data_IF_627426072446
#
_entry.id   IF_627426072446
#
_cell.length_a   1.000
_cell.length_b   1.000
_cell.length_c   1.000
_cell.angle_alpha   90.00
_cell.angle_beta   90.00
_cell.angle_gamma   90.00
#
_symmetry.space_group_name_H-M   'P 1'
#
loop_
_entity.id
_entity.type
_entity.pdbx_description
1 polymer ?
#
# COMPACT_ATOMS: atom_id res chain seq x y z
N UNK A 1 -9.63 7.50 -15.72
CA UNK A 1 -10.34 8.73 -14.77
C UNK A 1 -11.31 9.58 -15.60
N UNK A 2 -11.93 9.40 -16.41
CA UNK A 2 -12.95 10.25 -17.58
C UNK A 2 -14.48 10.16 -16.65
N UNK A 3 -14.61 11.55 -16.06
CA UNK A 3 -15.46 12.19 -15.49
C UNK A 3 -15.23 12.01 -13.72
N UNK A 4 -14.09 12.13 -12.93
CA UNK A 4 -12.91 12.33 -11.96
C UNK A 4 -12.63 13.95 -12.18
N UNK A 5 -12.38 14.01 -11.20
CA UNK A 5 -11.55 15.09 -10.68
C UNK A 5 -9.80 15.36 -11.04
N UNK A 6 -9.47 14.33 -10.78
CA UNK A 6 -8.48 13.56 -11.86
C UNK A 6 -7.88 14.31 -12.96
N UNK A 7 -9.02 14.07 -14.04
CA UNK A 7 -9.10 14.46 -15.31
C UNK A 7 -8.70 16.05 -15.55
N UNK A 8 -9.35 17.07 -14.50
CA UNK A 8 -9.08 18.43 -15.09
C UNK A 8 -8.11 19.12 -14.07
N UNK A 9 -7.58 18.13 -13.38
CA UNK A 9 -6.36 18.13 -12.43
C UNK A 9 -4.82 17.87 -13.05
N UNK A 10 -5.00 16.83 -13.33
CA UNK A 10 -3.66 16.25 -14.05
C UNK A 10 -3.70 16.56 -15.73
N UNK A 11 -2.47 17.12 -16.17
CA UNK A 11 -2.31 17.68 -17.62
C UNK A 11 -1.89 16.71 -18.41
N UNK A 12 -0.29 16.44 -17.91
CA UNK A 12 0.68 16.22 -18.41
C UNK A 12 0.77 14.19 -18.34
N UNK A 13 -0.16 13.70 -17.88
CA UNK A 13 -0.51 12.80 -17.85
C UNK A 13 1.37 11.65 -18.04
N UNK A 14 2.38 12.04 -17.41
CA UNK A 14 3.31 11.30 -17.27
C UNK A 14 3.00 10.23 -16.45
N UNK A 15 4.06 8.55 -17.75
CA UNK A 15 4.31 7.45 -17.49
C UNK A 15 5.29 7.42 -16.53
N UNK A 16 5.03 6.54 -15.40
CA UNK A 16 6.19 6.64 -14.14
C UNK A 16 6.38 4.65 -14.39
N UNK A 17 7.55 4.36 -13.93
CA UNK A 17 7.78 2.61 -13.89
C UNK A 17 7.08 2.56 -12.53
N UNK A 18 6.54 1.82 -12.40
CA UNK A 18 5.57 1.16 -10.94
C UNK A 18 5.87 -0.14 -10.77
N UNK A 19 6.40 -0.03 -9.75
CA UNK A 19 6.11 -1.26 -8.70
C UNK A 19 5.60 -1.48 -7.90
N UNK A 20 4.83 -2.59 -8.07
CA UNK A 20 3.30 -2.79 -7.01
C UNK A 20 3.21 -4.20 -6.48
N UNK A 21 3.43 -4.43 -4.95
CA UNK A 21 3.38 -5.33 -4.19
C UNK A 21 2.51 -5.66 -2.98
N UNK A 22 1.93 -6.54 -3.19
CA UNK A 22 0.76 -7.14 -2.59
C UNK A 22 0.98 -8.05 -1.76
N UNK A 23 0.97 -7.97 -0.06
CA UNK A 23 1.65 -8.82 0.85
C UNK A 23 0.19 -9.45 1.04
N UNK A 24 -0.88 -9.19 0.89
CA UNK A 24 -2.43 -9.91 0.87
C UNK A 24 -2.20 -11.20 0.52
N UNK A 25 -1.25 -11.73 -0.83
CA UNK A 25 -1.42 -12.56 -1.81
C UNK A 25 -1.14 -13.90 -1.24
N UNK A 26 -0.63 -14.09 -0.17
CA UNK A 26 -0.52 -15.18 0.29
C UNK A 26 -0.85 -15.17 1.77
N UNK A 27 -1.05 -16.57 2.33
CA UNK A 27 -1.24 -16.81 4.24
C UNK A 27 0.67 -17.33 4.04
N UNK A 28 0.79 -16.80 5.55
CA UNK A 28 2.67 -16.72 6.07
C UNK A 28 2.63 -17.37 7.14
N UNK A 29 3.10 -18.94 6.80
CA UNK A 29 3.23 -20.06 7.85
C UNK A 29 4.50 -20.25 8.27
N UNK A 30 5.53 -19.91 6.74
CA UNK A 30 7.06 -20.33 7.13
C UNK A 30 7.72 -19.16 6.86
N UNK A 31 9.05 -19.48 7.81
CA UNK A 31 9.85 -18.19 7.34
C UNK A 31 10.28 -18.00 6.02
N UNK A 32 10.33 -19.07 4.61
CA UNK A 32 10.31 -18.69 3.34
C UNK A 32 9.06 -18.18 3.02
N UNK A 33 7.65 -18.15 3.47
CA UNK A 33 6.88 -17.88 2.60
C UNK A 33 6.87 -16.55 2.11
N UNK A 34 7.02 -15.19 3.17
CA UNK A 34 7.24 -13.53 2.54
C UNK A 34 8.32 -13.63 1.29
N UNK A 35 9.94 -14.39 2.10
CA UNK A 35 10.60 -14.17 0.74
C UNK A 35 9.95 -14.73 -0.65
N UNK A 36 9.56 -16.05 -0.30
CA UNK A 36 8.68 -16.26 -1.94
C UNK A 36 7.55 -15.76 -2.27
N UNK A 37 6.77 -15.14 -1.38
CA UNK A 37 5.90 -13.94 -2.13
C UNK A 37 6.81 -12.64 -2.89
N UNK A 38 7.66 -12.58 -2.14
CA UNK A 38 7.96 -10.74 -2.53
C UNK A 38 8.78 -11.56 -4.03
N UNK A 39 9.68 -12.84 -3.88
CA UNK A 39 10.24 -13.04 -5.50
C UNK A 39 9.36 -13.04 -5.92
N UNK A 40 8.50 -13.84 -6.13
CA UNK A 40 7.72 -13.85 -7.75
C UNK A 40 6.95 -13.05 -7.74
N UNK A 41 6.96 -11.67 -7.16
CA UNK A 41 6.90 -10.40 -7.32
C UNK A 41 7.55 -9.85 -8.26
N UNK A 42 8.83 -9.59 -7.58
CA UNK A 42 9.70 -9.17 -8.56
C UNK A 42 9.88 -9.63 -9.83
N UNK A 43 10.18 -11.34 -9.96
CA UNK A 43 10.35 -12.01 -11.40
C UNK A 43 9.51 -11.59 -12.14
N UNK A 44 8.31 -10.81 -12.09
CA UNK A 44 7.18 -10.10 -12.95
C UNK A 44 8.04 -8.68 -13.73
N UNK A 45 8.27 -8.51 -12.76
CA UNK A 45 8.91 -6.13 -13.35
C UNK A 45 10.65 -6.49 -13.56
N UNK A 46 10.91 -7.78 -13.16
CA UNK A 46 12.82 -8.39 -13.95
C UNK A 46 12.34 -8.86 -15.61
N UNK A 47 11.11 -9.28 -15.77
CA UNK A 47 10.81 -9.77 -17.16
C UNK A 47 10.65 -8.53 -17.92
N UNK A 48 10.18 -7.35 -17.27
CA UNK A 48 10.25 -5.93 -17.84
C UNK A 48 11.13 -5.20 -17.99
N UNK A 49 11.91 -5.24 -16.81
CA UNK A 49 12.94 -4.43 -16.78
C UNK A 49 14.44 -4.65 -16.84
N UNK A 50 14.15 -6.20 -16.63
CA UNK A 50 15.83 -6.32 -16.65
C UNK A 50 16.21 -7.53 -15.50
N UNK A 51 16.55 -9.02 -15.61
CA UNK A 51 16.70 -9.49 -14.65
C UNK A 51 18.35 -9.43 -13.61
N UNK A 52 18.20 -9.60 -12.71
CA UNK A 52 19.19 -9.91 -11.49
C UNK A 52 20.11 -11.08 -11.72
N UNK A 53 21.13 -11.18 -11.09
CA UNK A 53 21.70 -12.25 -10.63
C UNK A 53 20.89 -13.42 -9.34
N UNK A 54 20.81 -14.81 -10.12
CA UNK A 54 19.77 -15.68 -8.99
C UNK A 54 20.28 -15.86 -7.62
N UNK A 55 21.64 -15.40 -7.18
CA UNK A 55 22.25 -15.44 -6.16
C UNK A 55 21.83 -14.58 -5.32
N UNK A 56 21.50 -13.39 -5.79
CA UNK A 56 21.25 -12.14 -5.21
C UNK A 56 19.70 -12.20 -3.85
N UNK A 57 19.83 -11.45 -2.59
CA UNK A 57 18.72 -11.48 -2.16
C UNK A 57 17.44 -10.77 -2.63
N UNK A 58 16.62 -10.67 -1.90
CA UNK A 58 15.55 -9.80 -2.40
C UNK A 58 15.28 -8.51 -2.19
N UNK A 59 16.16 -7.73 -1.73
CA UNK A 59 16.99 -6.49 -1.36
C UNK A 59 17.71 -5.85 -2.31
N UNK A 60 18.18 -6.82 -2.78
CA UNK A 60 19.85 -6.34 -3.71
C UNK A 60 18.88 -6.40 -5.38
N UNK A 61 18.16 -7.74 -5.34
CA UNK A 61 17.26 -7.34 -6.71
C UNK A 61 16.17 -6.29 -6.43
N UNK A 62 15.56 -6.21 -5.76
CA UNK A 62 14.81 -4.30 -5.48
C UNK A 62 15.44 -3.60 -6.05
N UNK A 63 17.01 -3.20 -5.07
CA UNK A 63 17.87 -2.29 -5.63
C UNK A 63 18.29 -2.16 -7.15
N UNK A 64 18.83 -3.56 -7.96
CA UNK A 64 19.05 -3.90 -9.30
C UNK A 64 17.53 -3.09 -10.07
N UNK A 65 16.61 -3.64 -9.74
CA UNK A 65 15.33 -3.55 -10.16
C UNK A 65 14.79 -1.88 -10.58
N UNK A 66 14.85 -1.03 -9.29
CA UNK A 66 14.54 -0.09 -9.22
C UNK A 66 15.54 1.04 -10.44
N UNK A 67 16.94 0.80 -10.15
CA UNK A 67 17.42 1.07 -11.18
C UNK A 67 17.59 0.77 -12.43
N UNK A 68 17.43 -0.06 -13.01
CA UNK A 68 16.78 -0.33 -14.37
C UNK A 68 15.83 -0.28 -15.01
N UNK A 69 14.71 -0.13 -13.92
CA UNK A 69 13.28 0.47 -14.62
C UNK A 69 13.81 2.08 -14.61
N UNK A 70 14.43 2.39 -13.92
CA UNK A 70 14.37 4.13 -13.84
C UNK A 70 15.58 4.37 -15.29
N UNK A 71 16.50 3.61 -15.75
CA UNK A 71 17.54 3.78 -16.29
C UNK A 71 16.83 3.36 -18.15
N UNK A 72 15.76 2.19 -17.89
CA UNK A 72 15.22 1.91 -19.21
C UNK A 72 13.59 2.85 -19.57
N UNK A 73 13.51 3.70 -18.65
CA UNK A 73 11.96 4.66 -18.86
C UNK A 73 12.35 5.99 -19.25
N UNK A 74 13.88 6.19 -18.27
CA UNK A 74 14.18 7.69 -17.86
C UNK A 74 13.48 8.14 -17.26
N UNK A 75 12.54 7.87 -16.23
CA UNK A 75 11.40 8.14 -14.83
C UNK A 75 11.87 7.67 -13.88
N UNK A 76 11.42 8.24 -13.22
CA UNK A 76 12.00 7.56 -11.38
C UNK A 76 10.59 6.68 -10.98
N UNK A 77 11.00 5.86 -10.14
CA UNK A 77 10.13 4.84 -10.12
C UNK A 77 9.16 4.93 -9.05
N UNK A 78 7.92 4.65 -9.23
CA UNK A 78 6.96 4.88 -8.10
C UNK A 78 6.89 3.59 -7.46
N UNK A 79 6.88 3.14 -6.14
CA UNK A 79 6.59 2.33 -5.61
C UNK A 79 5.60 1.98 -4.83
N UNK A 80 4.34 0.99 -4.59
CA UNK A 80 3.37 0.96 -3.93
C UNK A 80 3.27 -0.64 -3.45
N UNK A 81 3.02 -0.51 -1.75
CA UNK A 81 2.92 -1.75 -1.03
C UNK A 81 1.63 -1.79 -0.63
N UNK A 82 0.87 -2.35 -0.85
CA UNK A 82 -0.28 -3.23 0.01
C UNK A 82 0.01 -4.18 0.98
N UNK A 83 -0.99 -4.29 2.33
CA UNK A 83 -0.88 -4.76 3.30
C UNK A 83 1.04 -5.02 3.95
N UNK A 84 1.29 -3.68 4.08
CA UNK A 84 2.69 -4.36 4.59
C UNK A 84 3.13 -4.92 6.11
N UNK A 85 1.77 -4.48 6.56
CA UNK A 85 1.81 -5.28 7.98
C UNK A 85 1.46 -6.56 7.98
N UNK A 86 0.86 -7.61 7.18
CA UNK A 86 -0.28 -8.50 6.90
C UNK A 86 1.12 -9.86 7.47
N UNK A 87 1.82 -10.33 7.09
CA UNK A 87 3.18 -11.00 7.18
C UNK A 87 3.36 -10.72 9.35
N UNK A 88 3.73 -9.90 9.74
CA UNK A 88 4.07 -9.48 10.96
C UNK A 88 2.10 -10.27 11.66
N UNK A 89 1.01 -9.13 11.13
CA UNK A 89 0.31 -9.75 11.71
C UNK A 89 -0.43 -10.85 11.90
N UNK A 90 0.32 -11.92 10.98
CA UNK A 90 -0.34 -13.45 10.70
C UNK A 90 0.89 -14.15 11.50
N UNK A 91 1.79 -13.44 11.96
CA UNK A 91 2.79 -14.43 12.62
C UNK A 91 2.66 -13.73 14.47
N UNK A 92 1.93 -13.21 14.79
CA UNK A 92 1.67 -12.67 16.31
C UNK A 92 1.35 -14.50 17.19
N UNK A 93 1.92 -14.52 18.10
CA UNK A 93 1.96 -15.41 18.83
C UNK A 93 3.21 -16.90 18.38
N UNK A 94 4.10 -15.96 17.13
CA UNK A 94 5.17 -17.02 17.18
C UNK A 94 6.19 -16.40 16.79
N UNK A 95 6.75 -16.05 17.99
CA UNK A 95 7.81 -14.71 18.29
C UNK A 95 9.37 -14.97 17.00
N UNK A 96 9.06 -16.29 16.84
CA UNK A 96 10.66 -16.41 16.54
C UNK A 96 10.21 -16.21 14.75
N UNK A 97 9.24 -16.56 14.53
CA UNK A 97 8.68 -16.04 12.55
C UNK A 97 8.54 -14.49 12.38
N UNK A 98 7.79 -14.38 13.98
CA UNK A 98 7.99 -12.52 13.78
C UNK A 98 9.21 -11.71 13.90
N UNK A 99 9.91 -12.45 14.47
CA UNK A 99 11.38 -11.80 14.09
C UNK A 99 12.17 -11.54 13.10
N UNK A 100 12.02 -12.85 12.31
CA UNK A 100 12.42 -13.13 11.13
C UNK A 100 11.55 -12.35 10.01
N UNK A 101 10.18 -11.93 10.16
CA UNK A 101 9.61 -11.46 8.97
C UNK A 101 9.93 -10.03 9.21
N UNK A 102 10.23 -9.87 10.11
CA UNK A 102 10.65 -8.03 10.75
C UNK A 102 11.78 -7.91 10.54
N UNK A 103 12.73 -8.41 10.65
CA UNK A 103 14.22 -8.53 9.76
C UNK A 103 14.19 -8.40 8.19
N UNK A 104 13.87 -9.04 7.69
CA UNK A 104 13.53 -9.39 5.89
C UNK A 104 12.60 -8.09 5.50
N UNK A 105 11.18 -7.84 6.53
CA UNK A 105 10.84 -6.39 5.71
C UNK A 105 11.62 -5.46 6.19
N UNK A 106 12.48 -5.22 7.36
CA UNK A 106 13.00 -4.18 7.60
C UNK A 106 14.21 -3.92 6.72
N UNK A 107 14.67 -4.83 6.29
CA UNK A 107 15.89 -4.81 5.19
C UNK A 107 15.50 -4.65 3.79
N UNK A 108 14.41 -4.81 3.05
CA UNK A 108 13.71 -4.86 2.14
C UNK A 108 12.92 -3.58 1.97
N UNK A 109 13.00 -3.08 2.64
CA UNK A 109 12.03 -1.62 3.13
C UNK A 109 13.03 -0.51 3.43
N UNK A 110 14.51 -1.00 3.52
CA UNK A 110 15.35 -0.20 3.50
C UNK A 110 16.02 0.03 2.08
N UNK A 111 15.92 -0.04 1.16
CA UNK A 111 15.85 0.01 -0.09
C UNK A 111 15.51 1.05 -0.19
N UNK A 112 14.02 1.33 -0.29
CA UNK A 112 13.65 2.83 -0.13
C UNK A 112 14.48 3.56 0.13
N UNK A 113 15.12 3.96 0.95
CA UNK A 113 16.07 4.91 1.48
C UNK A 113 17.14 5.15 0.85
N UNK A 114 17.92 3.85 0.85
CA UNK A 114 18.85 3.79 -0.18
C UNK A 114 18.85 4.40 -1.61
N UNK A 115 17.72 4.27 -2.39
CA UNK A 115 17.66 4.46 -3.64
C UNK A 115 16.76 5.60 -4.09
N UNK A 116 16.38 6.67 -2.75
CA UNK A 116 15.57 7.57 -2.68
C UNK A 116 15.68 8.46 -4.04
N UNK A 117 16.73 8.63 -4.46
CA UNK A 117 17.54 9.03 -5.62
C UNK A 117 16.59 8.85 -7.16
N UNK A 118 16.21 7.61 -6.93
CA UNK A 118 15.74 6.74 -8.18
C UNK A 118 14.39 6.64 -7.90
N UNK A 119 13.75 7.27 -6.85
CA UNK A 119 12.34 6.66 -5.97
C UNK A 119 11.16 8.32 -6.45
N UNK A 120 10.48 8.10 -6.85
CA UNK A 120 9.49 9.48 -7.26
C UNK A 120 8.97 9.97 -6.26
N UNK A 121 7.87 8.46 -5.38
CA UNK A 121 6.83 8.15 -4.72
C UNK A 121 6.99 7.11 -3.99
N UNK A 122 6.80 6.69 -2.83
CA UNK A 122 6.08 5.52 -2.40
C UNK A 122 5.40 5.29 -1.64
N UNK A 123 4.28 4.62 -1.36
CA UNK A 123 3.13 4.70 -0.74
C UNK A 123 3.35 3.71 0.10
N UNK A 124 2.62 3.29 1.03
CA UNK A 124 2.35 1.91 2.24
C UNK A 124 1.22 1.86 2.85
N UNK A 125 0.38 0.70 2.10
CA UNK A 125 -1.19 0.55 3.59
C UNK A 125 -0.53 -0.80 4.19
N UNK A 126 -1.56 -0.47 5.10
CA UNK A 126 -1.97 -1.14 5.90
C UNK A 126 -3.08 -0.85 6.99
N UNK A 127 -3.28 -1.99 8.18
CA UNK A 127 -4.35 -2.38 8.97
C UNK A 127 -3.74 -1.79 10.24
N UNK A 128 -2.56 -1.57 10.20
CA UNK A 128 -2.39 -1.70 11.49
C UNK A 128 -0.73 -0.51 11.86
N UNK A 129 -0.53 -0.06 12.90
CA UNK A 129 0.23 1.32 13.33
C UNK A 129 1.34 -0.35 13.96
N UNK A 130 1.04 -1.08 13.83
CA UNK A 130 1.73 -2.07 14.52
C UNK A 130 3.32 -2.87 14.22
N UNK A 131 3.24 -2.18 12.94
CA UNK A 131 4.56 -2.97 12.19
C UNK A 131 5.40 -1.67 12.07
N UNK A 132 4.55 -0.66 11.80
CA UNK A 132 6.13 0.87 11.80
C UNK A 132 6.84 1.11 12.78
N UNK A 133 6.80 0.82 14.08
CA UNK A 133 8.20 0.92 14.98
C UNK A 133 9.01 0.35 14.72
N UNK A 134 8.96 -1.35 14.58
CA UNK A 134 9.72 -2.00 14.53
C UNK A 134 10.39 -1.99 12.76
N UNK A 135 9.27 -2.55 11.73
CA UNK A 135 9.83 -2.57 10.26
C UNK A 135 10.69 -1.28 10.27
N UNK A 136 10.02 -0.30 10.41
CA UNK A 136 10.35 1.39 10.10
C UNK A 136 11.08 1.94 10.41
N UNK A 137 12.24 1.36 11.86
CA UNK A 137 12.25 2.70 12.47
C UNK A 137 13.95 3.33 11.80
N UNK A 138 14.31 2.41 10.66
CA UNK A 138 15.47 3.23 10.30
C UNK A 138 14.93 4.19 8.68
N UNK A 139 13.64 3.94 8.72
CA UNK A 139 13.24 4.83 7.55
C UNK A 139 12.85 6.19 7.96
N UNK A 140 13.50 7.45 7.82
CA UNK A 140 13.04 8.29 8.89
C UNK A 140 12.32 9.58 7.22
N UNK A 141 12.37 9.05 6.28
CA UNK A 141 11.90 10.15 5.31
C UNK A 141 10.79 9.26 4.77
N UNK A 142 9.73 8.23 5.52
CA UNK A 142 8.16 8.23 5.71
C UNK A 142 7.49 9.03 6.12
N UNK A 143 6.55 9.62 6.01
CA UNK A 143 5.35 10.23 6.77
C UNK A 143 4.13 9.50 6.89
N UNK A 144 3.97 9.31 7.70
CA UNK A 144 2.90 9.34 8.16
C UNK A 144 1.26 9.85 8.44
N UNK A 145 0.20 9.59 7.18
CA UNK A 145 -0.79 10.56 6.81
C UNK A 145 -1.76 9.97 7.64
N UNK A 146 -1.95 9.05 8.08
CA UNK A 146 -3.05 7.95 8.68
C UNK A 146 -3.95 8.82 9.28
N UNK A 147 -3.62 10.00 10.19
CA UNK A 147 -4.20 10.90 10.74
C UNK A 147 -4.28 12.35 10.41
N UNK A 148 -3.47 12.84 9.42
CA UNK A 148 -3.59 14.13 8.53
C UNK A 148 -4.93 14.36 8.16
N UNK A 149 -5.31 15.67 8.95
CA UNK A 149 -7.04 16.07 8.00
C UNK A 149 -6.76 16.09 6.37
N UNK A 150 -5.91 16.52 6.05
CA UNK A 150 -5.80 16.94 4.79
C UNK A 150 -5.91 15.56 3.95
N UNK A 151 -5.92 14.35 4.55
CA UNK A 151 -5.94 13.12 3.51
C UNK A 151 -6.83 12.09 4.42
N UNK A 152 -8.23 13.43 4.68
CA UNK A 152 -8.79 12.27 5.79
C UNK A 152 -9.81 11.29 4.46
N UNK A 153 -10.18 11.81 3.29
CA UNK A 153 -11.08 11.21 2.61
C UNK A 153 -10.03 10.49 1.57
N UNK A 154 -8.87 9.97 1.63
CA UNK A 154 -7.98 9.54 0.99
C UNK A 154 -8.32 7.50 0.69
N UNK A 155 -9.04 7.42 1.67
CA UNK A 155 -9.22 6.19 2.02
C UNK A 155 -11.01 5.87 2.54
N UNK A 156 -12.17 5.28 2.11
CA UNK A 156 -13.29 4.87 2.61
C UNK A 156 -14.51 5.95 1.41
N UNK A 157 -15.43 6.29 2.63
CA UNK A 157 -16.20 6.96 2.07
C UNK A 157 -16.62 8.68 2.81
N UNK A 158 -16.81 9.42 1.86
CA UNK A 158 -16.96 10.69 2.84
C UNK A 158 -18.84 10.70 2.74
N UNK A 159 -18.92 11.73 3.83
CA UNK A 159 -20.30 11.82 3.83
C UNK A 159 -21.00 12.43 2.95
N UNK A 160 -20.25 13.67 1.88
CA UNK A 160 -20.89 13.75 1.10
C UNK A 160 -20.80 13.14 -0.31
N UNK A 161 -19.75 11.92 -0.30
CA UNK A 161 -20.01 10.61 -1.37
C UNK A 161 -20.82 9.91 -1.47
N UNK A 162 -21.15 9.94 0.22
CA UNK A 162 -22.57 9.20 0.72
C UNK A 162 -23.41 9.65 0.07
N UNK A 163 -23.73 11.06 0.26
CA UNK A 163 -25.27 11.47 0.21
C UNK A 163 -25.07 11.64 -1.42
N UNK A 164 -23.98 11.92 -2.13
CA UNK A 164 -23.92 12.20 -3.51
C UNK A 164 -24.17 10.85 -4.48
N UNK A 165 -24.06 9.85 -4.30
CA UNK A 165 -23.87 8.37 -4.80
C UNK A 165 -24.58 7.75 -4.25
N UNK A 166 -24.84 7.41 -3.21
CA UNK A 166 -25.71 6.37 -2.14
C UNK A 166 -27.32 6.91 -2.00
N UNK A 167 -27.94 8.03 -2.04
CA UNK A 167 -29.14 8.44 -1.41
C UNK A 167 -30.31 7.26 -2.02
N UNK A 168 -29.99 6.87 -2.92
CA UNK A 168 -31.63 5.56 -2.98
C UNK A 168 -31.19 4.96 -2.06
N UNK A 169 -30.14 4.19 -1.77
CA UNK A 169 -29.68 2.76 -0.81
C UNK A 169 -29.83 3.18 0.32
N UNK A 170 -29.36 4.34 0.97
CA UNK A 170 -29.78 4.92 2.19
C UNK A 170 -31.16 5.28 2.10
N UNK A 171 -32.41 5.44 0.91
CA UNK A 171 -33.61 6.17 1.67
C UNK A 171 -34.48 4.43 1.79
N UNK A 172 -33.75 2.97 0.87
CA UNK A 172 -34.29 2.11 0.43
C UNK A 172 -34.00 1.51 2.19
N UNK A 173 -32.98 1.99 2.86
CA UNK A 173 -32.33 1.10 3.75
C UNK A 173 -32.81 1.94 5.49
N UNK A 174 -33.23 3.30 5.11
CA UNK A 174 -34.27 3.81 6.51
C UNK A 174 -35.78 3.23 5.90
N UNK A 175 -36.56 2.95 5.10
CA UNK A 175 -37.09 2.76 4.81
C UNK A 175 -37.58 1.06 5.62
N UNK A 176 -36.17 0.26 4.93
CA UNK A 176 -36.28 -1.31 6.17
C UNK A 176 -35.88 -1.24 7.44
N UNK A 177 -35.78 -0.22 7.70
CA UNK A 177 -35.49 -0.02 9.38
C UNK A 177 -36.52 0.88 9.97
N UNK A 178 -37.73 1.42 9.16
CA UNK A 178 -38.41 2.57 9.43
C UNK A 178 -38.45 3.89 10.27
N UNK A 179 -36.91 4.05 9.61
CA UNK A 179 -36.71 5.30 10.06
C UNK A 179 -36.55 6.36 9.02
N UNK A 180 -36.68 7.93 9.23
CA UNK A 180 -36.46 8.72 8.08
C UNK A 180 -34.98 8.49 7.71
N UNK A 181 -34.23 8.81 6.29
CA UNK A 181 -33.54 9.41 5.49
C UNK A 181 -32.45 10.07 6.44
N UNK A 182 -32.84 11.54 7.13
CA UNK A 182 -31.59 11.82 8.10
C UNK A 182 -31.64 10.71 9.64
N UNK A 183 -32.40 10.24 9.95
CA UNK A 183 -31.99 9.64 11.48
C UNK A 183 -31.28 8.17 10.73
N UNK A 184 -31.14 7.74 9.78
CA UNK A 184 -30.55 6.55 9.14
C UNK A 184 -29.13 7.25 8.82
N UNK A 185 -28.50 8.25 8.36
CA UNK A 185 -27.49 9.30 8.09
C UNK A 185 -26.98 9.85 9.76
N UNK A 186 -27.52 10.11 10.41
CA UNK A 186 -27.28 9.91 11.99
C UNK A 186 -26.80 8.78 12.48
N UNK A 187 -27.52 7.60 12.48
CA UNK A 187 -27.27 6.22 13.02
C UNK A 187 -26.16 6.00 12.36
N UNK A 188 -25.48 5.79 10.67
CA UNK A 188 -24.16 5.32 10.12
C UNK A 188 -22.92 5.99 10.66
N UNK A 189 -23.38 7.83 11.26
CA UNK A 189 -22.20 8.44 11.54
C UNK A 189 -21.65 8.28 12.90
N UNK A 190 -22.74 7.52 13.88
CA UNK A 190 -22.35 7.29 15.16
C UNK A 190 -21.93 5.83 15.52
N UNK A 191 -22.23 5.19 14.35
CA UNK A 191 -22.07 3.98 14.26
C UNK A 191 -20.27 3.56 13.57
N UNK A 192 -19.83 4.95 12.51
CA UNK A 192 -18.78 4.85 11.87
C UNK A 192 -17.45 5.72 12.11
N UNK A 193 -17.98 6.51 12.74
CA UNK A 193 -17.02 7.82 13.36
C UNK A 193 -16.47 7.46 14.65
#
# INVERSE_FOLDING_TARGET
>A
FEGLAMESLEKDWIEYPVIHLDLNAKKFDTENDLIRLIDRQLLVYEAQYGSCSSDETIDDRLVTLIRLAAEKTGQRVVILVDEYDKPMLQAIGRDELQEEYRNTLKAFYGVMKSMDGYIKFAMLTGVTKFGKVSVFSDLNNLNDISMWNQYIDICGVSDQELHDNLEVELSEFADARGMTYNEICVALREYYD
#
